data_IF_759955728275
#
_entry.id   IF_759955728275
#
_cell.length_a   1.000
_cell.length_b   1.000
_cell.length_c   1.000
_cell.angle_alpha   90.00
_cell.angle_beta   90.00
_cell.angle_gamma   90.00
#
_symmetry.space_group_name_H-M   'P 1'
#
loop_
_entity.id
_entity.type
_entity.pdbx_description
1 polymer ?
#
# COMPACT_ATOMS: atom_id res chain seq x y z
N UNK A 1 -0.71 -6.24 52.80
CA UNK A 1 -0.23 -6.57 51.99
C UNK A 1 -0.79 -6.42 50.54
N UNK A 2 -1.92 -5.24 50.66
CA UNK A 2 -2.98 -5.22 49.71
C UNK A 2 -2.82 -3.82 49.03
N UNK A 3 -2.08 -2.99 49.36
CA UNK A 3 -1.86 -1.42 48.69
C UNK A 3 -1.41 -1.53 47.12
N UNK A 4 -0.05 -2.95 46.96
CA UNK A 4 0.71 -2.87 45.79
C UNK A 4 0.51 -3.73 44.30
N UNK A 5 -0.82 -4.07 44.54
CA UNK A 5 -1.48 -4.87 43.35
C UNK A 5 -2.46 -4.16 42.38
N UNK A 6 -3.03 -3.16 42.92
CA UNK A 6 -4.04 -1.98 42.33
C UNK A 6 -3.17 -1.33 41.33
N UNK A 7 -1.74 -0.62 42.18
CA UNK A 7 -1.06 0.30 41.27
C UNK A 7 -0.38 -0.33 40.23
N UNK A 8 -0.10 -1.81 40.23
CA UNK A 8 0.56 -2.55 39.29
C UNK A 8 -0.73 -2.82 38.26
N UNK A 9 -1.69 -2.90 38.35
CA UNK A 9 -2.78 -3.44 37.71
C UNK A 9 -3.23 -1.96 36.85
N UNK A 10 -3.31 -1.04 37.49
CA UNK A 10 -3.80 0.52 37.07
C UNK A 10 -2.61 0.36 35.81
N UNK A 11 -1.09 0.10 35.75
CA UNK A 11 -0.04 0.74 35.36
C UNK A 11 -0.27 -0.43 33.86
N UNK A 12 -0.73 -1.38 33.78
CA UNK A 12 -0.47 -2.26 32.68
C UNK A 12 -1.99 -1.79 31.69
N UNK A 13 -2.83 -1.27 32.30
CA UNK A 13 -4.19 -0.93 31.31
C UNK A 13 -3.60 0.24 30.83
N UNK A 14 -2.49 0.97 31.09
CA UNK A 14 -2.55 2.73 30.38
C UNK A 14 -1.48 1.87 29.38
N UNK A 15 -0.47 0.79 29.16
CA UNK A 15 0.28 0.49 28.26
C UNK A 15 -0.19 -0.16 27.05
N UNK A 16 -1.74 -0.82 27.65
CA UNK A 16 -2.46 -1.67 26.37
C UNK A 16 -3.32 -0.91 25.20
N UNK A 17 -3.18 0.37 26.20
CA UNK A 17 -4.52 1.36 25.16
C UNK A 17 -3.58 1.92 23.94
N UNK A 18 -2.21 2.28 24.22
CA UNK A 18 -1.59 2.85 23.29
C UNK A 18 -0.60 2.25 22.66
N UNK A 19 -1.05 0.76 22.41
CA UNK A 19 -0.61 0.26 21.01
C UNK A 19 -2.17 0.05 20.05
N UNK A 20 -2.97 0.13 20.41
CA UNK A 20 -4.10 0.22 20.17
C UNK A 20 -4.52 1.50 18.88
N UNK A 21 -3.99 2.55 19.24
CA UNK A 21 -3.82 3.74 18.25
C UNK A 21 -3.41 3.98 17.47
N UNK A 22 -1.19 3.47 17.87
CA UNK A 22 -0.23 3.92 16.80
C UNK A 22 -0.68 2.86 15.60
N UNK A 23 -1.41 1.21 16.26
CA UNK A 23 -1.94 0.50 15.09
C UNK A 23 -2.94 1.20 13.97
N UNK A 24 -3.84 1.61 14.51
CA UNK A 24 -5.05 2.14 13.84
C UNK A 24 -4.26 3.63 12.73
N UNK A 25 -3.80 4.59 13.39
CA UNK A 25 -2.70 5.12 12.69
C UNK A 25 -1.99 4.88 11.47
N UNK A 26 -1.11 4.07 11.58
CA UNK A 26 -0.33 3.04 10.44
C UNK A 26 -1.52 2.27 9.74
N UNK A 27 -2.08 1.38 10.13
CA UNK A 27 -3.29 0.50 9.14
C UNK A 27 -3.96 1.77 8.14
N UNK A 28 -4.31 2.94 8.22
CA UNK A 28 -5.20 3.99 7.69
C UNK A 28 -4.07 4.77 6.58
N UNK A 29 -2.73 5.42 6.97
CA UNK A 29 -1.54 5.40 6.83
C UNK A 29 -1.89 4.43 5.80
N UNK A 30 -1.56 3.73 5.25
CA UNK A 30 -1.67 2.67 4.40
C UNK A 30 -2.26 2.51 3.40
N UNK A 31 -3.97 2.68 3.51
CA UNK A 31 -5.04 2.96 2.69
C UNK A 31 -5.20 4.73 1.91
N UNK A 32 -4.26 5.37 3.02
CA UNK A 32 -4.06 6.46 2.58
C UNK A 32 -3.01 7.21 1.82
N UNK A 33 -2.21 6.14 2.01
CA UNK A 33 -1.04 5.76 0.55
C UNK A 33 -1.16 5.33 -0.51
N UNK A 34 -2.38 4.80 -0.21
CA UNK A 34 -2.68 3.93 -1.67
C UNK A 34 -3.25 4.81 -2.19
N UNK A 35 -4.57 5.28 -1.75
CA UNK A 35 -5.55 6.60 -2.01
C UNK A 35 -4.84 7.77 -2.78
N UNK A 36 -3.91 8.07 -2.37
CA UNK A 36 -3.02 9.02 -2.63
C UNK A 36 -2.68 8.37 -3.74
N UNK A 37 -1.98 7.59 -4.02
CA UNK A 37 -0.77 6.93 -5.07
C UNK A 37 -2.26 6.74 -6.47
N UNK A 38 -3.42 6.56 -6.04
CA UNK A 38 -4.72 6.02 -7.33
C UNK A 38 -4.55 7.61 -7.98
N UNK A 39 -4.75 8.59 -6.98
CA UNK A 39 -5.08 9.88 -7.47
C UNK A 39 -3.61 10.53 -8.30
N UNK A 40 -2.56 10.11 -7.92
CA UNK A 40 -1.34 10.98 -8.52
C UNK A 40 -1.12 9.89 -9.81
N UNK A 41 -1.84 8.86 -10.12
CA UNK A 41 -2.23 7.91 -11.04
C UNK A 41 -2.92 8.32 -12.04
N UNK A 42 -4.27 8.66 -11.83
CA UNK A 42 -5.26 9.55 -12.25
C UNK A 42 -4.93 10.77 -12.95
N UNK A 43 -4.02 11.72 -12.26
CA UNK A 43 -4.44 12.95 -13.04
C UNK A 43 -2.27 13.19 -13.42
N UNK A 44 -1.70 12.44 -12.92
CA UNK A 44 -0.34 12.59 -13.75
C UNK A 44 0.29 11.32 -14.41
N UNK A 45 -0.39 10.52 -14.63
CA UNK A 45 0.24 9.21 -15.48
C UNK A 45 0.41 9.62 -16.52
N UNK A 46 -0.99 10.01 -17.32
CA UNK A 46 -0.40 10.38 -18.78
C UNK A 46 0.95 11.24 -19.22
N UNK A 47 1.49 11.51 -18.25
CA UNK A 47 2.43 12.22 -18.46
C UNK A 47 3.78 11.97 -17.90
N UNK A 48 3.65 10.44 -17.60
CA UNK A 48 4.57 9.67 -17.31
C UNK A 48 5.70 8.69 -17.74
N UNK A 49 7.09 9.39 -17.88
CA UNK A 49 8.07 8.65 -18.45
C UNK A 49 8.51 7.43 -18.46
N UNK A 50 9.02 6.36 -18.96
CA UNK A 50 9.40 5.03 -18.68
C UNK A 50 10.45 4.82 -17.29
N UNK A 51 11.06 6.17 -16.59
CA UNK A 51 11.57 6.32 -15.53
C UNK A 51 10.47 6.55 -14.55
N UNK A 52 9.73 7.33 -14.52
CA UNK A 52 8.51 7.76 -13.27
C UNK A 52 7.56 6.60 -13.29
N UNK A 53 7.31 5.61 -14.36
CA UNK A 53 6.64 4.80 -14.03
C UNK A 53 7.19 3.44 -13.67
N UNK A 54 8.73 3.12 -13.60
CA UNK A 54 9.67 2.74 -12.82
C UNK A 54 9.29 2.89 -11.14
N UNK A 55 9.15 4.45 -11.08
CA UNK A 55 9.31 4.62 -9.77
C UNK A 55 7.55 4.39 -9.39
N UNK A 56 6.77 4.47 -9.97
CA UNK A 56 5.44 4.36 -9.73
C UNK A 56 4.71 2.96 -9.37
N UNK A 57 5.63 2.07 -9.99
CA UNK A 57 5.71 0.72 -9.81
C UNK A 57 6.30 -0.07 -8.64
N UNK A 58 7.28 0.70 -8.17
CA UNK A 58 8.13 0.04 -7.07
C UNK A 58 7.58 0.94 -5.58
N UNK A 59 6.81 2.09 -5.94
CA UNK A 59 6.01 2.94 -5.25
C UNK A 59 4.98 2.21 -4.51
N UNK A 60 4.13 1.37 -5.99
CA UNK A 60 2.93 0.52 -5.63
C UNK A 60 3.24 -1.06 -4.90
N UNK A 61 4.34 -1.50 -5.18
CA UNK A 61 4.99 -2.29 -4.23
C UNK A 61 5.41 -2.30 -2.58
N UNK A 62 5.64 -0.86 -2.02
CA UNK A 62 5.94 -0.78 -1.02
C UNK A 62 4.63 -0.50 -0.28
N UNK A 63 3.80 0.28 -0.67
CA UNK A 63 2.68 0.18 -0.18
C UNK A 63 1.69 -0.95 -0.14
N UNK A 64 1.30 -1.79 -1.43
CA UNK A 64 1.49 -3.29 -1.33
C UNK A 64 1.59 -3.92 0.01
N UNK A 65 3.25 -3.94 0.25
CA UNK A 65 3.75 -4.50 1.15
C UNK A 65 3.25 -4.34 2.87
N UNK A 66 3.29 -3.06 2.82
CA UNK A 66 2.58 -2.25 4.26
C UNK A 66 1.04 -2.62 4.31
N UNK A 67 0.32 -2.50 3.55
CA UNK A 67 -1.05 -2.79 3.86
C UNK A 67 -1.10 -4.01 4.27
N UNK A 68 -0.38 -5.47 3.35
CA UNK A 68 0.00 -6.93 3.77
C UNK A 68 0.28 -7.26 4.83
N UNK A 69 0.56 -6.09 5.38
CA UNK A 69 1.06 -6.12 7.49
C UNK A 69 -0.38 -5.89 8.21
N UNK A 70 -1.15 -5.27 7.63
CA UNK A 70 -1.92 -5.08 8.88
C UNK A 70 -3.44 -6.27 8.67
N UNK A 71 -3.95 -6.53 9.44
CA UNK A 71 -5.38 -7.14 9.63
C UNK A 71 -6.40 -5.97 9.24
N UNK A 72 -7.42 -5.63 7.81
CA UNK A 72 -8.30 -5.30 7.39
C UNK A 72 -9.89 -5.71 8.12
N UNK A 73 -10.51 -4.64 8.56
CA UNK A 73 -11.89 -5.41 8.23
C UNK A 73 -12.18 -5.42 6.45
N UNK A 74 -13.70 -6.60 6.23
CA UNK A 74 -14.11 -6.71 4.61
C UNK A 74 -14.68 -5.55 4.53
N UNK A 75 -14.80 -3.99 5.21
CA UNK A 75 -14.92 -2.66 4.19
C UNK A 75 -13.91 -2.00 4.09
N UNK A 76 -12.62 -2.35 5.15
CA UNK A 76 -11.28 -1.69 4.74
C UNK A 76 -10.70 -2.59 3.26
N UNK A 77 -10.89 -3.73 3.43
CA UNK A 77 -10.48 -4.97 2.18
C UNK A 77 -11.25 -3.93 0.96
N UNK A 78 -12.43 -4.12 1.10
CA UNK A 78 -13.09 -3.73 -0.21
C UNK A 78 -12.44 -2.61 -0.77
N UNK A 79 -12.56 -1.50 0.55
CA UNK A 79 -11.81 -0.07 0.10
C UNK A 79 -10.15 -0.10 -0.71
N UNK A 80 -9.62 -0.88 0.21
CA UNK A 80 -8.31 -1.47 -0.78
C UNK A 80 -8.24 -1.96 -2.50
N UNK A 81 -9.10 -3.20 -2.16
CA UNK A 81 -9.20 -3.42 -3.63
C UNK A 81 -10.04 -2.30 -4.61
N UNK A 82 -10.82 -1.80 -4.49
CA UNK A 82 -11.06 -0.70 -5.48
C UNK A 82 -10.05 -0.27 -5.85
N UNK A 83 -9.08 0.66 -4.68
CA UNK A 83 -7.93 1.45 -5.00
C UNK A 83 -7.02 0.37 -5.98
N UNK A 84 -6.65 -0.27 -5.50
CA UNK A 84 -6.03 -1.47 -6.29
C UNK A 84 -6.34 -1.55 -8.05
N UNK A 85 -7.51 -1.84 -8.00
CA UNK A 85 -8.39 -1.82 -9.55
C UNK A 85 -8.32 -0.40 -9.74
N UNK A 86 -8.29 0.57 -9.34
CA UNK A 86 -8.25 2.06 -9.88
C UNK A 86 -6.91 2.38 -10.23
N UNK A 87 -5.81 1.93 -9.58
CA UNK A 87 -4.26 1.99 -10.30
C UNK A 87 -3.97 0.69 -10.97
N UNK A 88 -3.85 -0.38 -11.07
CA UNK A 88 -4.12 -1.00 -11.90
C UNK A 88 -4.69 -0.68 -13.70
N UNK A 89 -6.11 -0.47 -13.26
CA UNK A 89 -6.47 0.48 -14.33
C UNK A 89 -5.44 1.30 -15.20
N UNK A 90 -5.17 2.32 -14.36
CA UNK A 90 -4.24 3.63 -14.98
C UNK A 90 -2.79 3.00 -15.35
N UNK A 91 -2.47 2.08 -14.72
CA UNK A 91 -0.73 1.26 -15.07
C UNK A 91 -1.51 0.26 -16.41
N UNK A 92 -2.16 -0.14 -16.46
CA UNK A 92 -2.64 -1.32 -17.53
C UNK A 92 -2.65 0.14 -19.21
N UNK A 93 -3.18 1.58 -18.74
CA UNK A 93 -3.27 2.36 -19.64
C UNK A 93 -2.13 3.14 -20.25
N UNK A 94 -0.81 2.94 -19.37
CA UNK A 94 0.45 3.31 -19.63
C UNK A 94 1.00 2.03 -20.08
N UNK A 95 0.61 0.95 -19.92
CA UNK A 95 1.04 -0.17 -20.41
C UNK A 95 0.77 -0.54 -22.17
N UNK A 96 -0.12 0.12 -22.44
CA UNK A 96 -0.90 0.14 -23.61
C UNK A 96 0.06 1.39 -24.41
N UNK A 97 0.24 2.51 -24.08
CA UNK A 97 0.85 3.66 -24.41
C UNK A 97 2.25 3.24 -24.68
N UNK A 98 2.65 1.69 -24.68
CA UNK A 98 3.93 1.14 -24.52
C UNK A 98 4.95 1.84 -23.74
N UNK A 99 4.91 2.32 -22.51
CA UNK A 99 5.84 2.46 -21.68
C UNK A 99 6.18 1.24 -20.88
N UNK A 100 5.64 0.33 -20.60
CA UNK A 100 6.10 -0.63 -19.67
C UNK A 100 6.90 -1.56 -20.03
N UNK A 101 6.89 -1.88 -21.75
CA UNK A 101 7.55 -2.60 -22.51
C UNK A 101 9.33 -1.80 -22.47
N UNK A 102 9.25 -0.59 -22.62
CA UNK A 102 10.45 -0.10 -21.89
C UNK A 102 10.72 -0.17 -20.17
N UNK A 103 10.00 -0.38 -19.36
CA UNK A 103 10.20 -0.81 -18.43
C UNK A 103 10.44 -2.13 -18.10
N UNK A 104 9.78 -2.64 -18.64
CA UNK A 104 10.31 -4.27 -18.65
C UNK A 104 11.58 -4.87 -19.16
N UNK A 105 12.08 -3.79 -20.05
CA UNK A 105 13.47 -3.82 -20.15
C UNK A 105 14.79 -3.72 -19.65
N UNK A 106 13.93 -2.86 -18.41
CA UNK A 106 15.20 -2.45 -17.54
C UNK A 106 15.19 -2.93 -16.19
N UNK A 107 15.04 -4.78 -16.51
CA UNK A 107 15.38 -5.48 -15.26
C UNK A 107 14.60 -6.53 -14.31
N UNK A 108 15.45 -7.41 -13.79
CA UNK A 108 14.29 -8.56 -13.09
C UNK A 108 14.25 -7.82 -11.98
N UNK A 109 14.27 -6.74 -11.70
CA UNK A 109 13.09 -6.36 -10.25
C UNK A 109 11.97 -5.99 -10.63
N UNK A 110 11.45 -5.79 -11.54
CA UNK A 110 10.20 -5.14 -11.25
C UNK A 110 9.28 -6.58 -12.48
N UNK A 111 10.17 -7.62 -12.88
CA UNK A 111 9.51 -9.24 -12.73
C UNK A 111 8.97 -9.31 -11.55
N UNK A 112 9.43 -9.09 -10.15
CA UNK A 112 8.88 -9.28 -9.18
C UNK A 112 7.91 -8.64 -8.68
N UNK A 113 8.00 -7.34 -9.18
CA UNK A 113 6.81 -6.51 -8.74
C UNK A 113 5.76 -6.99 -9.85
N UNK A 114 5.75 -7.08 -10.98
CA UNK A 114 4.51 -7.51 -12.07
C UNK A 114 3.79 -8.79 -11.49
N UNK A 115 4.77 -10.06 -11.12
CA UNK A 115 4.45 -11.31 -10.92
C UNK A 115 3.36 -10.93 -9.45
N UNK A 116 3.81 -9.92 -8.37
CA UNK A 116 2.86 -9.58 -7.35
C UNK A 116 1.95 -9.05 -7.56
N UNK A 117 1.64 -8.29 -8.93
CA UNK A 117 0.53 -7.64 -9.38
C UNK A 117 -0.50 -8.45 -10.40
N UNK A 118 -0.29 -9.92 -10.86
CA UNK A 118 -1.19 -11.07 -11.61
C UNK A 118 -0.98 -10.61 -12.86
N UNK A 119 0.21 -10.06 -13.43
CA UNK A 119 -0.06 -9.84 -14.75
C UNK A 119 0.90 -10.74 -15.56
N UNK A 120 -0.11 -12.11 -15.44
CA UNK A 120 0.54 -13.47 -16.08
C UNK A 120 0.34 -13.59 -17.68
N UNK A 121 1.19 -13.46 -18.26
CA UNK A 121 1.19 -13.45 -19.42
C UNK A 121 0.07 -14.70 -20.01
#
# INVERSE_FOLDING_TARGET
MKRNIKTMLMGVAIVAATMSVSSCSTRESAINDLQNFSYELRDNSQYYTAKKWKKAVNKFGKIRRRIARHDYTVAERQRIGKLEGDCARYMAKGAKDGVLDQILGIGSEIQGILDAIGIKR
#
